data_IF_929390924371
#
_entry.id   IF_929390924371
#
_cell.length_a   1.000
_cell.length_b   1.000
_cell.length_c   1.000
_cell.angle_alpha   90.00
_cell.angle_beta   90.00
_cell.angle_gamma   90.00
#
_symmetry.space_group_name_H-M   'P 1'
#
loop_
_entity.id
_entity.type
_entity.pdbx_description
1 polymer ?
#
# COMPACT_ATOMS: atom_id res chain seq x y z
N UNK A 1 5.11 15.09 -0.53
CA UNK A 1 4.64 14.42 -1.91
C UNK A 1 3.30 14.22 -2.68
N UNK A 2 3.55 14.42 -4.08
CA UNK A 2 1.76 14.69 -4.93
C UNK A 2 1.31 13.85 -4.31
N UNK A 3 -0.48 14.30 -4.34
CA UNK A 3 -1.20 13.33 -4.56
C UNK A 3 -1.40 12.63 -5.91
N UNK A 4 -1.83 10.95 -5.46
CA UNK A 4 -1.08 10.07 -6.73
C UNK A 4 -2.63 8.55 -6.62
N UNK A 5 -3.45 9.61 -5.86
CA UNK A 5 -4.54 8.66 -5.68
C UNK A 5 -5.31 7.74 -7.26
N UNK A 6 -4.87 8.43 -7.98
CA UNK A 6 -5.01 7.66 -9.26
C UNK A 6 -4.09 6.88 -9.47
N UNK A 7 -2.89 6.56 -8.94
CA UNK A 7 -1.81 5.50 -9.44
C UNK A 7 -2.08 3.91 -9.11
N UNK A 8 -2.08 3.18 -9.78
CA UNK A 8 -2.23 1.67 -8.73
C UNK A 8 -1.30 1.37 -7.68
N UNK A 9 -1.27 0.93 -6.74
CA UNK A 9 -0.91 0.57 -5.48
C UNK A 9 0.57 0.12 -5.37
N UNK A 10 0.38 -0.94 -6.70
CA UNK A 10 1.97 -1.12 -6.71
C UNK A 10 3.28 0.11 -6.80
N UNK A 11 2.60 0.95 -7.94
CA UNK A 11 3.07 2.00 -8.60
C UNK A 11 3.47 3.13 -7.08
N UNK A 12 2.51 3.17 -6.52
CA UNK A 12 2.91 3.91 -5.26
C UNK A 12 3.83 3.56 -4.26
N UNK A 13 4.19 2.13 -3.83
CA UNK A 13 4.42 1.60 -2.96
C UNK A 13 6.18 1.58 -3.79
N UNK A 14 6.39 1.10 -5.04
CA UNK A 14 7.70 1.31 -5.90
C UNK A 14 8.49 2.77 -5.50
N UNK A 15 7.58 4.02 -5.53
CA UNK A 15 7.53 5.46 -5.48
C UNK A 15 8.41 5.38 -4.29
N UNK A 16 7.69 4.99 -3.31
CA UNK A 16 7.74 4.94 -1.57
C UNK A 16 9.01 4.51 -1.49
N UNK A 17 9.43 3.08 -1.99
CA UNK A 17 10.36 2.20 -1.80
C UNK A 17 11.52 3.15 -2.38
N UNK A 18 11.79 3.84 -3.35
CA UNK A 18 12.52 4.24 -4.30
C UNK A 18 13.42 5.44 -3.26
N UNK A 19 12.24 6.39 -2.84
CA UNK A 19 12.58 7.33 -1.62
C UNK A 19 13.22 6.94 -0.75
N UNK A 20 13.06 5.53 -0.22
CA UNK A 20 13.92 5.37 0.38
C UNK A 20 14.89 4.28 0.52
N UNK A 21 15.44 4.30 -0.86
CA UNK A 21 16.36 2.88 -1.74
C UNK A 21 16.37 1.68 -0.81
N UNK A 22 14.81 1.39 -1.03
CA UNK A 22 14.58 -0.10 -1.02
C UNK A 22 14.24 -0.62 -2.62
N UNK A 23 15.09 -1.93 -2.59
CA UNK A 23 15.58 -1.87 -4.33
C UNK A 23 13.82 -2.89 -4.50
N UNK A 24 13.64 -3.17 -5.64
CA UNK A 24 12.34 -3.74 -6.27
C UNK A 24 12.54 -5.34 -5.91
N UNK A 25 13.37 -5.94 -6.08
CA UNK A 25 14.06 -7.39 -5.57
C UNK A 25 13.54 -7.73 -4.06
N UNK A 26 13.59 -6.65 -3.53
CA UNK A 26 13.28 -6.57 -1.86
C UNK A 26 11.54 -6.66 -1.75
N UNK A 27 10.78 -5.80 -2.38
CA UNK A 27 9.69 -5.41 -2.47
C UNK A 27 9.14 -6.80 -2.45
N UNK A 28 9.51 -7.37 -3.88
CA UNK A 28 8.96 -8.50 -4.40
C UNK A 28 8.96 -9.99 -3.41
N UNK A 29 10.37 -10.09 -3.02
CA UNK A 29 10.82 -11.08 -1.99
C UNK A 29 9.33 -11.31 -0.54
N UNK A 30 9.44 -9.66 -0.20
CA UNK A 30 8.41 -9.54 0.82
C UNK A 30 7.05 -9.83 0.56
N UNK A 31 6.67 -9.50 -0.43
CA UNK A 31 5.23 -10.19 -1.19
C UNK A 31 5.23 -11.23 -1.52
N UNK A 32 6.43 -12.18 -1.16
CA UNK A 32 6.18 -13.50 -1.76
C UNK A 32 6.44 -13.99 -3.16
N UNK A 33 6.43 -13.10 -4.28
CA UNK A 33 6.71 -12.86 -5.29
C UNK A 33 8.03 -13.22 -6.04
N UNK A 34 8.14 -13.91 -7.02
CA UNK A 34 9.38 -14.19 -7.75
C UNK A 34 9.63 -12.56 -8.47
N UNK A 35 10.53 -12.28 -9.18
CA UNK A 35 10.97 -11.28 -10.63
C UNK A 35 9.80 -11.06 -11.30
N UNK A 36 9.95 -12.36 -11.99
CA UNK A 36 8.73 -12.13 -12.93
C UNK A 36 7.53 -11.68 -13.08
N UNK A 37 6.73 -12.14 -11.92
CA UNK A 37 5.69 -12.05 -11.20
C UNK A 37 5.47 -10.67 -11.13
N UNK A 38 6.09 -10.01 -10.26
CA UNK A 38 6.44 -8.70 -9.56
C UNK A 38 6.53 -7.98 -10.88
N UNK A 39 7.19 -8.12 -11.42
CA UNK A 39 7.70 -7.15 -12.91
C UNK A 39 6.29 -7.20 -13.53
N UNK A 40 5.50 -8.42 -13.95
CA UNK A 40 4.10 -8.51 -14.62
C UNK A 40 3.85 -7.44 -14.17
N UNK A 41 2.96 -7.46 -12.60
CA UNK A 41 2.32 -6.86 -12.19
C UNK A 41 2.79 -5.10 -12.10
N UNK A 42 3.85 -4.76 -11.80
CA UNK A 42 4.64 -3.76 -12.19
C UNK A 42 4.58 -3.07 -13.39
N UNK A 43 4.46 -3.75 -14.26
CA UNK A 43 4.46 -3.23 -15.66
C UNK A 43 2.96 -3.12 -15.90
N UNK A 44 1.96 -3.68 -15.16
CA UNK A 44 0.20 -3.52 -15.28
C UNK A 44 -0.45 -4.56 -15.79
N UNK A 45 0.29 -5.49 -16.04
CA UNK A 45 -0.40 -6.42 -16.71
C UNK A 45 -0.94 -7.41 -16.10
N UNK A 46 -0.76 -7.01 -14.85
CA UNK A 46 -1.78 -7.63 -13.75
C UNK A 46 -2.26 -6.49 -12.41
N UNK A 47 -3.13 -6.79 -11.74
CA UNK A 47 -3.52 -6.19 -10.98
C UNK A 47 -2.63 -6.53 -9.30
N UNK A 48 -2.24 -5.75 -8.44
CA UNK A 48 -1.52 -6.53 -7.38
C UNK A 48 -2.79 -6.87 -6.37
N UNK A 49 -3.17 -8.18 -5.94
CA UNK A 49 -3.95 -8.93 -5.42
C UNK A 49 -3.79 -8.36 -3.24
N UNK A 50 -5.02 -8.01 -3.58
CA UNK A 50 -5.02 -7.47 -1.69
C UNK A 50 -4.55 -8.98 -0.62
N UNK A 51 -4.99 -9.86 -1.26
CA UNK A 51 -4.40 -10.85 -0.29
C UNK A 51 -2.99 -11.77 -0.46
N UNK A 52 -1.84 -10.41 -0.99
CA UNK A 52 -0.69 -10.33 -0.86
C UNK A 52 -0.21 -9.82 0.50
N UNK A 53 -1.25 -8.75 0.62
CA UNK A 53 -1.26 -7.82 1.94
C UNK A 53 -1.60 -8.54 2.90
N UNK A 54 -0.68 -9.44 3.75
CA UNK A 54 -0.69 -9.96 4.66
C UNK A 54 -0.71 -9.54 6.32
N UNK A 55 -0.76 -9.52 6.96
CA UNK A 55 -0.41 -9.13 8.79
C UNK A 55 0.70 -9.27 8.51
N UNK A 56 2.04 -9.65 7.82
CA UNK A 56 3.31 -10.24 8.18
C UNK A 56 3.73 -9.34 6.90
N UNK A 57 3.24 -8.87 5.76
CA UNK A 57 3.52 -7.88 4.83
C UNK A 57 3.45 -6.68 5.49
N UNK A 58 2.14 -6.21 5.78
CA UNK A 58 2.51 -5.08 6.80
C UNK A 58 3.23 -4.79 7.94
N UNK A 59 3.97 -5.81 8.56
CA UNK A 59 4.93 -5.44 9.40
C UNK A 59 6.50 -5.52 9.01
N UNK A 60 6.51 -5.88 8.32
CA UNK A 60 7.84 -5.75 7.43
C UNK A 60 7.98 -4.68 6.23
N UNK A 61 6.40 -4.04 6.05
CA UNK A 61 6.75 -2.59 4.99
C UNK A 61 6.87 -1.78 5.74
N UNK A 62 5.98 -1.60 7.26
CA UNK A 62 6.07 -0.80 8.42
C UNK A 62 7.68 -0.72 9.00
N UNK A 63 8.44 -1.69 8.88
CA UNK A 63 9.89 -2.20 9.31
C UNK A 63 11.11 -1.63 9.00
N UNK A 64 10.47 -1.12 7.42
CA UNK A 64 11.07 -0.93 6.76
C UNK A 64 10.91 0.97 6.27
N UNK A 65 9.93 1.04 7.20
CA UNK A 65 9.41 2.96 7.02
C UNK A 65 8.80 3.17 5.89
N UNK A 66 8.17 1.89 5.05
CA UNK A 66 6.95 2.38 4.28
C UNK A 66 5.73 3.67 4.61
N UNK A 67 5.71 4.41 4.19
CA UNK A 67 4.40 4.86 4.30
C UNK A 67 3.04 4.18 3.53
N UNK A 68 2.41 2.99 4.61
CA UNK A 68 1.23 2.68 4.10
C UNK A 68 0.33 3.16 4.25
N UNK A 69 -0.38 4.49 4.29
CA UNK A 69 -1.23 5.60 4.44
C UNK A 69 -1.10 5.89 3.02
N UNK A 70 0.15 6.67 2.09
CA UNK A 70 0.53 6.81 1.12
C UNK A 70 -0.54 5.84 0.20
N UNK A 71 0.76 4.36 0.59
CA UNK A 71 0.58 3.55 -0.63
C UNK A 71 -0.63 3.08 -0.91
N UNK A 72 -1.72 3.05 0.29
CA UNK A 72 -2.93 2.41 0.53
C UNK A 72 -3.79 4.08 -0.45
N UNK A 73 -3.55 4.90 -0.20
CA UNK A 73 -4.85 6.06 -0.44
C UNK A 73 -4.17 6.82 -1.29
N UNK A 74 -3.13 6.84 -1.86
CA UNK A 74 -2.75 7.79 -2.67
C UNK A 74 -2.18 9.06 -2.21
N UNK A 75 -2.29 9.87 -1.15
CA UNK A 75 -2.72 10.73 -0.28
C UNK A 75 -0.97 11.33 0.73
N UNK A 76 -0.66 12.04 0.45
CA UNK A 76 0.00 12.49 1.93
C UNK A 76 -0.34 12.68 2.94
N UNK A 77 -0.42 11.96 3.93
CA UNK A 77 -0.73 11.87 5.54
C UNK A 77 -0.16 12.67 6.33
N UNK A 78 0.73 13.85 5.78
CA UNK A 78 1.26 14.54 6.36
C UNK A 78 0.22 16.40 6.59
N UNK A 79 -0.16 16.57 8.04
CA UNK A 79 -0.90 18.05 8.25
C UNK A 79 -2.38 17.44 8.04
N UNK A 80 -2.69 16.28 7.80
CA UNK A 80 -4.08 15.72 7.83
C UNK A 80 -4.79 15.29 9.40
N UNK A 81 -5.62 16.09 9.72
CA UNK A 81 -6.61 15.84 10.82
C UNK A 81 -6.91 14.00 10.76
N UNK A 82 -7.25 13.63 12.19
CA UNK A 82 -7.41 12.57 12.32
C UNK A 82 -8.98 11.72 11.10
N UNK A 83 -9.78 12.72 11.87
CA UNK A 83 -11.42 12.75 10.45
C UNK A 83 -10.64 12.59 9.63
N UNK A 84 -10.14 13.27 8.88
CA UNK A 84 -9.22 12.97 7.52
C UNK A 84 -9.03 11.91 7.25
N UNK A 85 -7.91 11.45 7.82
CA UNK A 85 -6.96 10.28 7.24
C UNK A 85 -8.60 9.03 7.54
N UNK A 86 -8.98 8.99 8.35
CA UNK A 86 -10.26 7.99 8.33
C UNK A 86 -11.37 7.48 7.29
N UNK A 87 -11.43 9.28 6.55
CA UNK A 87 -12.36 9.26 5.71
C UNK A 87 -11.47 8.83 4.63
N UNK A 88 -10.26 9.27 4.27
CA UNK A 88 -9.11 8.36 3.19
C UNK A 88 -9.45 7.39 2.99
N UNK A 89 -9.31 6.36 4.44
CA UNK A 89 -9.34 5.12 4.56
C UNK A 89 -10.30 4.54 4.05
N UNK A 90 -11.71 4.85 4.86
CA UNK A 90 -12.94 4.55 3.76
C UNK A 90 -13.01 4.74 2.95
N UNK A 91 -12.71 6.06 2.29
CA UNK A 91 -12.97 5.43 0.98
C UNK A 91 -12.26 4.87 -0.03
N UNK A 92 -10.66 4.38 0.16
CA UNK A 92 -9.93 3.35 -0.04
C UNK A 92 -11.04 1.80 0.10
N UNK A 93 -11.29 1.88 1.40
CA UNK A 93 -12.01 0.11 1.92
C UNK A 93 -13.26 0.17 1.00
N UNK A 94 -13.97 1.48 0.88
CA UNK A 94 -15.05 1.29 -0.39
C UNK A 94 -15.01 1.03 -1.59
N UNK A 95 -13.78 1.46 -2.16
CA UNK A 95 -13.35 1.16 -3.36
C UNK A 95 -13.07 -0.53 -3.87
N UNK A 96 -12.66 -1.28 -2.65
CA UNK A 96 -12.39 -2.46 -3.26
C UNK A 96 -13.92 -3.66 -3.24
N UNK A 97 -13.66 -4.75 -3.68
CA UNK A 97 -14.27 -5.71 -4.19
C UNK A 97 -15.12 -6.36 -2.15
N UNK A 98 -16.11 -6.60 -2.09
CA UNK A 98 -16.46 -6.68 -0.78
C UNK A 98 -15.32 -8.19 -0.10
N UNK A 99 -15.38 -8.68 -0.47
CA UNK A 99 -14.12 -10.28 -0.71
C UNK A 99 -12.94 -9.19 0.13
N UNK A 100 -12.35 -8.78 -0.66
CA UNK A 100 -10.84 -8.07 -0.54
C UNK A 100 -11.11 -7.16 0.68
N UNK A 101 -12.47 -6.27 0.69
CA UNK A 101 -12.39 -5.27 1.68
C UNK A 101 -12.42 -5.80 2.99
N UNK A 102 -12.61 -6.90 3.33
CA UNK A 102 -12.72 -7.61 4.55
C UNK A 102 -11.15 -8.06 5.22
N UNK A 103 -10.63 -8.42 3.97
CA UNK A 103 -9.13 -8.82 4.32
C UNK A 103 -8.37 -7.49 4.89
N UNK A 104 -8.50 -6.21 4.35
CA UNK A 104 -8.01 -4.91 4.41
C UNK A 104 -8.37 -4.24 5.63
N UNK A 105 -9.64 -4.63 6.54
CA UNK A 105 -9.43 -4.46 7.49
C UNK A 105 -8.50 -3.89 8.58
N UNK A 106 -7.68 -4.97 8.64
CA UNK A 106 -6.26 -5.36 9.59
C UNK A 106 -5.71 -3.69 9.14
N UNK A 107 -5.29 -3.77 7.67
CA UNK A 107 -4.55 -2.65 7.09
C UNK A 107 -5.07 -1.13 7.73
N UNK A 108 -6.53 -1.05 7.61
CA UNK A 108 -6.98 0.32 7.73
C UNK A 108 -7.26 0.43 9.06
N UNK A 109 -7.24 -0.53 10.03
CA UNK A 109 -7.33 -0.24 11.39
C UNK A 109 -5.92 0.35 11.82
N UNK A 110 -5.02 -0.40 11.43
CA UNK A 110 -3.75 -0.18 11.72
C UNK A 110 -3.55 1.93 10.93
N UNK A 111 -3.28 1.41 10.05
CA UNK A 111 -2.91 3.24 9.37
C UNK A 111 -3.16 4.07 9.71
N UNK A 112 -4.73 4.44 10.42
CA UNK A 112 -5.67 5.19 10.68
C UNK A 112 -4.91 5.94 11.92
N UNK A 113 -4.34 5.01 12.98
CA UNK A 113 -3.35 5.52 14.01
C UNK A 113 -1.89 5.45 14.20
N UNK A 114 -1.31 4.98 13.06
CA UNK A 114 0.25 5.38 12.91
C UNK A 114 -0.23 6.88 12.53
N UNK A 115 1.01 7.71 14.01
CA UNK A 115 1.14 9.08 13.68
C UNK A 115 2.84 8.56 13.35
#
# INVERSE_FOLDING_TARGET
>A
MKDDYHLPVITRLEREARRLGIKKAKLAMVLGLNEREYNYISDGWEVLSMSLLTPYVYNLFTSMRIDLFYVLTGVCGEGLCADCRKALIQRWLNGLPPDERFQMQFFASRIQFNM
#
